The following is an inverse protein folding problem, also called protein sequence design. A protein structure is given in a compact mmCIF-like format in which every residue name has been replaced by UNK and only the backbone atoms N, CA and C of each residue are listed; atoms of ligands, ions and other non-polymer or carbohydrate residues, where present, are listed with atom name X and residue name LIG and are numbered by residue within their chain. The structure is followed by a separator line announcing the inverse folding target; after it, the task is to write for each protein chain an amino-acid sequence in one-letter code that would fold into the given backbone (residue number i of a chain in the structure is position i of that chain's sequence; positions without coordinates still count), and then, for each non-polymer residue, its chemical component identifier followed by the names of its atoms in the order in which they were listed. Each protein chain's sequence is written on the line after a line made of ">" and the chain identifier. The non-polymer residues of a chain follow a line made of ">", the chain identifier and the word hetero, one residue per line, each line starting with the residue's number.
data_IF_533732196380
#
_entry.id   IF_533732196380
#
_cell.length_a   1.000
_cell.length_b   1.000
_cell.length_c   1.000
_cell.angle_alpha   90.00
_cell.angle_beta   90.00
_cell.angle_gamma   90.00
#
_symmetry.space_group_name_H-M   'P 1'
#
loop_
_entity.id
_entity.type
_entity.pdbx_description
1 polymer ?
#
# COMPACT_ATOMS: atom_id res chain seq x y z
N UNK A 1 16.71 -10.97 6.50
CA UNK A 1 16.35 -9.65 5.98
C UNK A 1 16.06 -9.42 5.01
N UNK A 2 17.07 -10.34 3.55
CA UNK A 2 16.21 -10.50 2.34
C UNK A 2 14.72 -10.83 2.04
N UNK A 3 13.82 -11.84 2.89
CA UNK A 3 12.87 -11.90 2.59
C UNK A 3 11.86 -11.08 3.02
N UNK A 4 12.20 -10.23 4.07
CA UNK A 4 11.37 -9.37 4.52
C UNK A 4 11.39 -7.90 3.01
N UNK A 5 12.49 -7.63 2.73
CA UNK A 5 12.51 -6.98 0.96
C UNK A 5 11.28 -7.80 0.15
N UNK A 6 11.84 -8.83 0.29
CA UNK A 6 10.92 -9.55 -0.79
C UNK A 6 9.18 -9.42 -0.59
N UNK A 7 9.12 -9.77 0.40
CA UNK A 7 7.61 -9.75 1.29
C UNK A 7 6.58 -8.37 1.22
N UNK A 8 7.68 -7.40 1.29
CA UNK A 8 7.20 -5.93 0.84
C UNK A 8 7.48 -5.75 -0.72
N UNK A 9 8.11 -5.93 -1.75
CA UNK A 9 8.16 -5.98 -2.56
C UNK A 9 7.02 -6.94 -3.20
N UNK A 10 6.72 -8.11 -2.89
CA UNK A 10 5.56 -8.88 -3.29
C UNK A 10 4.17 -8.87 -2.49
N UNK A 11 3.81 -7.91 -1.34
CA UNK A 11 2.86 -7.94 -0.83
C UNK A 11 1.63 -8.22 -1.72
N UNK A 12 1.38 -7.19 -2.81
CA UNK A 12 0.71 -7.23 -3.77
C UNK A 12 0.46 -8.31 -5.03
N UNK A 13 1.11 -9.14 -4.62
CA UNK A 13 1.53 -9.93 -5.90
C UNK A 13 -0.05 -10.40 -6.62
N UNK A 14 -0.71 -10.56 -5.52
CA UNK A 14 -1.89 -11.93 -5.74
C UNK A 14 -3.21 -10.82 -6.27
N UNK A 15 -2.68 -9.30 -6.34
CA UNK A 15 -3.33 -8.84 -7.57
C UNK A 15 -3.67 -9.66 -8.74
N UNK A 16 -3.05 -9.90 -9.13
CA UNK A 16 -2.90 -11.09 -10.56
C UNK A 16 -4.24 -11.88 -10.88
N UNK A 17 -4.60 -12.15 -9.29
CA UNK A 17 -5.99 -12.80 -9.45
C UNK A 17 -7.51 -12.57 -9.22
N UNK A 18 -6.90 -11.22 -9.20
CA UNK A 18 -8.49 -10.51 -8.82
C UNK A 18 -8.97 -10.19 -10.29
N UNK A 19 -10.08 -10.53 -10.74
CA UNK A 19 -10.98 -9.99 -12.16
C UNK A 19 -10.42 -8.82 -12.12
N UNK A 20 -10.16 -8.16 -13.58
CA UNK A 20 -10.40 -6.76 -14.05
C UNK A 20 -11.22 -6.16 -13.47
N UNK A 21 -12.51 -6.28 -13.65
CA UNK A 21 -13.25 -5.71 -13.32
C UNK A 21 -14.03 -5.47 -11.78
N UNK A 22 -13.14 -6.25 -10.84
CA UNK A 22 -13.16 -5.67 -9.88
C UNK A 22 -12.09 -4.86 -9.66
N UNK A 23 -10.62 -5.08 -10.08
CA UNK A 23 -9.54 -4.43 -9.72
C UNK A 23 -9.19 -3.36 -10.69
N UNK A 24 -10.09 -2.78 -11.53
CA UNK A 24 -9.77 -1.85 -12.25
C UNK A 24 -10.91 -0.87 -12.29
N UNK A 25 -11.87 -1.43 -10.91
CA UNK A 25 -12.69 -0.02 -11.31
C UNK A 25 -13.11 1.18 -10.90
N UNK A 26 -13.45 2.02 -11.57
CA UNK A 26 -13.73 3.38 -11.62
C UNK A 26 -14.70 3.58 -10.13
N UNK A 27 -14.69 3.54 -8.89
CA UNK A 27 -15.53 3.98 -8.05
C UNK A 27 -15.34 3.20 -6.66
N UNK A 28 -16.31 3.46 -5.58
CA UNK A 28 -16.86 1.89 -4.51
C UNK A 28 -16.64 0.75 -5.38
N UNK A 29 -16.14 -0.67 -4.35
CA UNK A 29 -16.19 -1.81 -4.49
C UNK A 29 -17.84 -2.06 -3.35
N UNK A 30 -18.17 -2.56 -3.82
CA UNK A 30 -19.56 -3.64 -3.35
C UNK A 30 -18.79 -4.11 -2.68
N UNK A 31 -19.82 -5.12 -1.69
CA UNK A 31 -19.98 -5.79 -0.77
C UNK A 31 -18.76 -7.80 -1.35
N UNK A 32 -19.90 -7.44 -2.41
CA UNK A 32 -19.26 -8.55 -3.05
C UNK A 32 -18.00 -8.61 -3.85
N UNK A 33 -17.65 -7.56 -4.44
CA UNK A 33 -16.52 -7.08 -5.17
C UNK A 33 -15.12 -7.04 -3.74
N UNK A 34 -15.62 -6.76 -3.01
CA UNK A 34 -14.61 -6.70 -1.68
C UNK A 34 -14.14 -8.00 -1.28
N UNK A 35 -15.50 -8.92 -1.23
CA UNK A 35 -14.80 -10.06 -0.95
C UNK A 35 -14.20 -11.08 -1.72
N UNK A 36 -14.11 -10.33 -3.40
CA UNK A 36 -13.00 -11.19 -4.07
C UNK A 36 -11.95 -10.35 -4.13
N UNK A 37 -11.96 -9.21 -3.83
CA UNK A 37 -10.28 -8.37 -3.51
C UNK A 37 -9.79 -8.62 -2.22
N UNK A 38 -10.24 -9.09 -0.95
CA UNK A 38 -9.98 -9.77 0.26
C UNK A 38 -9.08 -10.64 -0.24
N UNK A 39 -9.22 -11.92 -1.33
CA UNK A 39 -8.35 -13.17 -1.81
C UNK A 39 -7.10 -12.59 -2.23
N UNK A 40 -6.26 -11.43 -2.00
CA UNK A 40 -4.94 -11.33 -2.87
C UNK A 40 -3.82 -11.45 -2.01
N UNK A 41 -4.25 -11.35 -0.62
CA UNK A 41 -3.06 -12.13 0.00
C UNK A 41 -3.12 -13.55 0.31
N UNK A 42 -3.92 -13.97 0.31
CA UNK A 42 -4.42 -15.47 0.17
C UNK A 42 -3.78 -16.21 -0.86
N UNK A 43 -3.79 -15.32 -2.47
CA UNK A 43 -3.52 -15.91 -3.53
C UNK A 43 -2.03 -15.32 -3.81
N UNK A 44 -1.32 -14.55 -3.19
CA UNK A 44 -0.07 -14.39 -3.27
C UNK A 44 0.57 -14.97 -2.50
N UNK A 45 0.51 -15.22 -1.34
CA UNK A 45 0.78 -16.12 -0.47
C UNK A 45 1.29 -17.34 -1.21
N UNK A 46 0.10 -18.17 -1.84
CA UNK A 46 0.27 -19.19 -2.75
C UNK A 46 1.27 -19.47 -3.75
N UNK A 47 1.31 -18.19 -4.64
CA UNK A 47 2.68 -17.47 -5.11
C UNK A 47 4.21 -17.66 -4.68
N UNK A 48 3.74 -17.13 -3.60
CA UNK A 48 5.45 -16.89 -3.15
C UNK A 48 5.76 -17.44 -1.98
N UNK A 49 5.21 -18.52 -1.57
CA UNK A 49 5.11 -20.33 -1.15
C UNK A 49 5.46 -21.43 -1.63
N UNK A 50 5.54 -21.21 -3.12
CA UNK A 50 5.81 -22.02 -3.81
C UNK A 50 7.57 -22.20 -4.31
N UNK A 51 8.17 -21.15 -4.09
CA UNK A 51 9.43 -21.08 -3.69
C UNK A 51 10.28 -21.52 -2.58
N UNK A 52 11.03 -22.05 -2.60
CA UNK A 52 11.72 -22.94 -1.40
C UNK A 52 12.11 -21.51 -0.63
N UNK A 53 12.70 -21.37 0.49
CA UNK A 53 13.32 -20.40 1.16
C UNK A 53 12.33 -18.87 1.00
N UNK A 54 10.81 -18.70 1.19
CA UNK A 54 10.42 -17.63 0.74
C UNK A 54 9.29 -17.40 1.90
N UNK A 55 9.50 -18.44 3.04
CA UNK A 55 8.45 -18.82 4.01
C UNK A 55 8.02 -17.17 4.98
N UNK A 56 9.39 -16.49 4.75
CA UNK A 56 8.52 -15.43 6.35
C UNK A 56 8.17 -14.33 5.09
N UNK A 57 8.70 -14.14 4.04
CA UNK A 57 8.34 -13.39 2.79
C UNK A 57 7.07 -13.48 2.47
N UNK A 58 6.82 -14.78 1.96
CA UNK A 58 4.91 -15.35 2.31
C UNK A 58 4.05 -14.42 3.08
N UNK A 59 4.80 -15.07 4.79
CA UNK A 59 3.63 -14.99 5.87
C UNK A 59 3.88 -13.28 5.95
N UNK A 60 4.31 -12.13 5.11
CA UNK A 60 4.14 -11.12 5.16
C UNK A 60 3.23 -10.75 3.95
N UNK A 61 2.84 -11.59 2.94
CA UNK A 61 2.40 -10.87 1.70
C UNK A 61 0.93 -11.69 2.40
N UNK A 62 0.46 -12.78 3.26
CA UNK A 62 -0.30 -13.08 4.00
C UNK A 62 -1.08 -12.23 4.68
N UNK A 63 -0.09 -12.16 5.25
CA UNK A 63 -0.57 -11.10 6.60
C UNK A 63 -0.62 -9.42 6.81
N UNK A 64 0.02 -8.62 5.63
CA UNK A 64 0.27 -7.45 5.65
C UNK A 64 -1.53 -6.62 5.94
N UNK A 65 -2.55 -7.13 5.12
CA UNK A 65 -3.88 -6.63 5.50
C UNK A 65 -4.67 -6.69 7.00
N UNK A 66 -3.66 -7.81 7.83
CA UNK A 66 -4.18 -7.71 9.12
C UNK A 66 -4.02 -6.87 9.57
N UNK A 67 -5.56 -6.35 10.76
CA UNK A 67 -5.00 -5.03 11.51
C UNK A 67 -4.64 -5.44 12.80
N UNK A 68 -4.06 -4.30 13.79
CA UNK A 68 -3.58 -4.69 14.91
C UNK A 68 -4.94 -5.07 16.49
N UNK A 69 -6.11 -4.31 15.82
CA UNK A 69 -7.33 -4.76 16.65
C UNK A 69 -8.08 -5.71 16.06
N UNK A 70 -8.00 -6.63 15.09
CA UNK A 70 -8.25 -7.74 14.85
C UNK A 70 -9.30 -8.19 13.94
N UNK A 71 -9.56 -6.33 13.51
CA UNK A 71 -10.36 -6.77 12.28
C UNK A 71 -10.28 -6.73 10.75
N UNK A 72 -8.54 -6.66 10.69
CA UNK A 72 -8.24 -7.02 9.61
C UNK A 72 -8.35 -8.06 8.50
N UNK A 73 -7.93 -8.90 7.50
CA UNK A 73 -8.09 -9.97 6.93
C UNK A 73 -6.89 -10.37 6.40
N UNK A 74 -6.70 -12.07 6.40
CA UNK A 74 -7.55 -12.97 5.84
C UNK A 74 -7.87 -13.41 7.24
N UNK A 75 -6.54 -13.99 8.34
CA UNK A 75 -7.09 -14.81 9.34
C UNK A 75 -7.77 -14.14 10.26
N UNK A 76 -7.66 -12.56 10.66
CA UNK A 76 -8.06 -11.50 11.69
C UNK A 76 -7.58 -11.87 12.67
N UNK A 77 -6.30 -12.05 12.93
CA UNK A 77 -5.26 -11.45 13.43
C UNK A 77 -5.21 -10.69 14.67
N UNK A 78 -5.14 -10.60 15.81
CA UNK A 78 -4.97 -9.19 16.76
C UNK A 78 -3.56 -9.36 17.47
N UNK A 79 -3.19 -7.95 17.34
CA UNK A 79 -1.84 -8.02 18.28
C UNK A 79 -0.65 -8.80 17.85
N UNK A 80 -0.13 -9.04 18.57
CA UNK A 80 1.22 -10.39 18.85
C UNK A 80 0.98 -11.30 17.72
N UNK A 81 -0.06 -12.08 17.75
CA UNK A 81 -0.20 -13.06 16.64
C UNK A 81 -0.23 -12.11 15.26
N UNK A 82 0.09 -11.16 14.98
CA UNK A 82 0.20 -10.65 13.63
C UNK A 82 1.73 -10.95 13.55
N UNK A 83 2.73 -10.98 12.73
CA UNK A 83 3.97 -11.72 12.56
C UNK A 83 4.75 -10.29 12.30
N UNK A 84 5.84 -10.38 13.44
CA UNK A 84 6.57 -8.69 13.39
C UNK A 84 6.45 -8.04 12.10
N UNK A 85 7.32 -8.93 11.38
CA UNK A 85 7.21 -8.28 9.89
C UNK A 85 6.12 -8.06 9.42
N UNK A 86 5.25 -8.37 9.06
CA UNK A 86 3.93 -7.38 8.59
C UNK A 86 3.88 -6.32 9.23
N UNK A 87 3.50 -6.51 10.83
CA UNK A 87 3.17 -5.39 11.96
C UNK A 87 4.03 -4.31 11.34
N UNK A 88 5.54 -4.33 11.45
CA UNK A 88 6.29 -3.05 10.81
C UNK A 88 6.31 -2.76 9.32
N UNK A 89 5.89 -3.20 8.28
CA UNK A 89 5.25 -3.35 7.15
C UNK A 89 4.70 -2.75 6.82
N UNK A 90 3.29 -2.87 7.74
CA UNK A 90 2.03 -2.35 7.46
C UNK A 90 1.82 -0.77 8.20
N UNK A 91 2.91 -0.27 8.75
CA UNK A 91 3.67 1.12 8.73
C UNK A 91 3.93 1.65 7.73
N UNK A 92 4.52 1.36 7.13
CA UNK A 92 5.89 1.73 5.96
C UNK A 92 4.20 1.76 4.54
N UNK A 93 3.56 0.72 4.40
CA UNK A 93 3.12 0.22 3.45
C UNK A 93 1.75 1.58 3.72
N UNK A 94 1.57 2.12 4.68
CA UNK A 94 0.45 2.93 4.87
C UNK A 94 0.94 4.46 4.34
N UNK A 95 2.31 4.67 4.94
CA UNK A 95 3.40 5.87 4.91
C UNK A 95 3.06 5.91 3.16
N UNK A 96 3.20 4.67 2.29
CA UNK A 96 3.40 5.19 1.08
C UNK A 96 1.93 5.09 0.16
N UNK A 97 1.04 4.69 0.80
CA UNK A 97 -0.16 4.91 0.35
C UNK A 97 -0.49 6.14 0.52
N UNK A 98 -0.41 6.58 1.47
CA UNK A 98 -0.72 8.34 1.72
C UNK A 98 -0.19 9.22 1.15
N UNK A 99 0.88 8.73 0.91
CA UNK A 99 2.26 9.71 0.43
C UNK A 99 2.66 9.87 -1.48
N UNK A 100 1.97 8.52 -1.80
CA UNK A 100 2.44 8.58 -3.32
C UNK A 100 1.05 8.76 -3.97
N UNK A 101 1.23 9.76 -5.50
CA UNK A 101 0.56 9.99 -6.37
C UNK A 101 0.04 8.74 -6.87
N UNK A 102 -1.52 8.34 -6.67
CA UNK A 102 -2.04 7.48 -7.17
C UNK A 102 -3.20 8.39 -8.77
N UNK A 103 -3.75 7.62 -9.76
CA UNK A 103 -4.09 8.45 -10.72
C UNK A 103 -5.65 9.10 -10.38
N UNK A 104 -6.19 9.28 -9.18
CA UNK A 104 -7.22 9.74 -8.90
C UNK A 104 -7.28 10.88 -7.76
N UNK A 105 -5.66 11.11 -7.25
CA UNK A 105 -5.62 11.96 -6.01
C UNK A 105 -3.88 12.18 -5.92
N UNK A 106 -3.51 13.23 -5.63
CA UNK A 106 -1.95 13.41 -5.08
C UNK A 106 -1.86 12.61 -3.87
N UNK A 107 -0.50 12.83 -3.70
CA UNK A 107 0.23 12.26 -2.39
C UNK A 107 -0.02 13.04 -1.19
N UNK A 108 -0.49 13.02 -0.14
CA UNK A 108 -0.43 13.78 0.61
C UNK A 108 1.48 14.32 1.70
N UNK A 109 1.46 15.27 2.34
CA UNK A 109 3.14 15.79 2.75
C UNK A 109 3.13 14.63 4.03
N UNK A 110 4.25 14.02 4.29
CA UNK A 110 4.53 13.47 5.49
C UNK A 110 3.84 13.92 6.33
N UNK A 111 3.76 14.85 6.89
CA UNK A 111 3.41 15.38 8.23
C UNK A 111 1.98 14.67 8.34
N UNK A 112 1.37 15.35 7.33
CA UNK A 112 -0.09 14.23 6.78
C UNK A 112 -0.35 12.53 7.14
N UNK A 113 0.42 11.97 6.61
CA UNK A 113 0.81 10.74 6.59
C UNK A 113 1.41 10.39 8.18
N UNK A 114 2.14 11.15 9.08
CA UNK A 114 2.47 10.95 10.37
C UNK A 114 1.62 10.62 11.37
N UNK A 115 0.35 12.15 11.11
CA UNK A 115 -0.62 12.52 11.81
C UNK A 115 -1.83 11.70 11.43
N UNK A 116 -1.88 10.67 10.28
CA UNK A 116 -2.88 9.53 9.95
C UNK A 116 -2.18 8.32 10.69
N UNK A 117 -0.55 7.72 10.95
CA UNK A 117 -0.16 6.84 11.06
C UNK A 117 -0.78 6.91 12.94
N UNK A 118 -0.09 7.77 13.53
CA UNK A 118 -0.79 8.40 14.72
C UNK A 118 -1.95 7.95 15.40
N UNK A 119 -3.02 8.63 14.45
CA UNK A 119 -4.55 8.44 14.53
C UNK A 119 -4.90 6.85 14.24
N UNK A 120 -4.48 6.07 13.19
CA UNK A 120 -4.94 4.77 13.95
C UNK A 120 -4.30 3.67 14.16
N UNK A 121 -2.84 4.11 15.04
CA UNK A 121 -2.16 3.72 16.54
C UNK A 121 -2.75 2.76 17.19
N UNK A 122 -2.77 1.79 17.37
CA UNK A 122 -3.45 0.43 17.83
C UNK A 122 -4.67 -0.13 17.83
N UNK A 123 -4.95 0.70 16.69
CA UNK A 123 -5.91 -0.48 15.87
C UNK A 123 -5.80 -0.99 14.64
N UNK A 124 -5.25 0.04 13.54
CA UNK A 124 -4.45 -0.88 12.47
C UNK A 124 -3.43 -0.98 12.34
N UNK A 125 -2.80 0.01 12.86
CA UNK A 125 -0.88 -0.35 13.37
C UNK A 125 -0.44 -1.02 14.66
N UNK A 126 0.36 -1.65 14.90
CA UNK A 126 1.27 -1.87 16.18
C UNK A 126 1.25 -0.84 16.71
N UNK A 127 1.02 0.14 17.70
CA UNK A 127 2.13 1.03 18.40
C UNK A 127 3.73 0.98 18.24
N UNK A 128 4.25 -0.39 19.31
CA UNK A 128 5.62 -0.27 19.04
C UNK A 128 5.93 0.00 17.69
N UNK A 129 5.33 -0.94 16.79
CA UNK A 129 5.88 -0.48 15.27
C UNK A 129 5.53 1.20 14.86
N UNK A 130 4.61 1.88 15.39
CA UNK A 130 4.79 3.05 15.03
C UNK A 130 5.84 4.18 16.02
N UNK A 131 6.12 3.76 17.32
CA UNK A 131 7.41 3.92 17.83
C UNK A 131 8.72 3.79 17.16
N UNK A 132 8.91 2.95 16.86
CA UNK A 132 9.91 2.41 15.45
C UNK A 132 10.30 3.60 14.52
N UNK A 133 8.59 3.82 13.42
CA UNK A 133 8.56 4.69 12.65
C UNK A 133 8.76 6.34 13.27
N UNK A 134 8.43 6.58 14.32
CA UNK A 134 8.67 7.85 14.96
C UNK A 134 10.90 7.63 15.24
N UNK A 135 11.18 7.33 15.86
CA UNK A 135 12.69 6.76 15.95
C UNK A 135 12.88 7.08 14.73
N UNK A 136 12.80 6.43 13.45
CA UNK A 136 13.79 6.41 12.36
C UNK A 136 12.53 7.68 10.84
N UNK A 137 12.28 8.50 11.74
CA UNK A 137 11.33 9.66 11.09
C UNK A 137 11.88 10.53 9.83
N UNK A 138 13.84 10.80 10.53
CA UNK A 138 14.32 11.56 9.56
C UNK A 138 14.90 10.70 8.19
N UNK A 139 14.84 9.44 8.36
CA UNK A 139 15.36 8.79 7.75
C UNK A 139 14.32 8.23 6.45
N UNK A 140 12.91 8.29 7.24
CA UNK A 140 11.87 7.71 6.50
C UNK A 140 11.31 9.03 5.47
N UNK A 141 11.69 10.34 6.23
CA UNK A 141 11.30 11.41 5.45
C UNK A 141 11.85 12.29 3.97
N UNK A 142 13.29 11.72 4.47
CA UNK A 142 14.59 11.58 3.27
C UNK A 142 14.24 10.91 2.43
N UNK A 143 13.62 9.36 2.60
CA UNK A 143 12.87 8.52 1.66
C UNK A 143 11.94 8.79 0.71
N UNK A 144 10.56 9.32 1.59
CA UNK A 144 10.10 10.21 1.23
C UNK A 144 10.21 11.09 0.00
N UNK A 145 11.03 12.13 0.50
CA UNK A 145 11.53 13.16 -0.40
C UNK A 145 12.08 12.91 -1.23
N UNK A 146 13.08 11.71 -1.66
CA UNK A 146 13.22 11.40 -2.85
C UNK A 146 12.54 10.71 -3.79
N UNK A 147 11.45 10.29 -3.43
CA UNK A 147 10.60 8.70 -4.21
C UNK A 147 9.96 10.22 -5.21
N UNK A 148 9.15 11.10 -3.98
CA UNK A 148 8.67 12.27 -4.19
C UNK A 148 9.01 13.23 -5.35
N UNK A 149 10.19 13.88 -4.98
CA UNK A 149 11.32 14.76 -5.71
C UNK A 149 11.39 14.13 -7.30
N UNK A 150 11.61 12.80 -7.30
CA UNK A 150 12.19 12.02 -8.44
C UNK A 150 10.87 11.88 -9.61
N UNK A 151 9.96 11.80 -9.11
CA UNK A 151 8.42 11.74 -9.57
C UNK A 151 8.00 12.88 -10.08
N UNK A 152 8.22 14.57 -9.47
CA UNK A 152 8.06 15.37 -9.60
C UNK A 152 9.23 15.91 -11.08
N UNK A 153 10.01 15.06 -10.96
CA UNK A 153 11.45 15.82 -12.26
C UNK A 153 10.90 14.58 -13.33
N UNK A 154 9.82 13.97 -13.37
CA UNK A 154 9.65 13.08 -14.49
C UNK A 154 8.27 13.04 -15.38
N UNK A 155 7.89 13.96 -14.52
CA UNK A 155 6.39 15.07 -15.26
C UNK A 155 6.66 15.80 -16.86
N UNK A 156 6.73 15.49 -17.73
CA UNK A 156 6.63 16.04 -19.06
C UNK A 156 5.60 17.31 -18.88
N UNK A 157 6.08 18.51 -19.39
CA UNK A 157 5.05 19.75 -19.47
C UNK A 157 4.63 19.12 -20.39
N UNK A 158 2.90 19.55 -19.65
CA UNK A 158 1.80 19.29 -20.74
C UNK A 158 1.85 20.22 -21.85
N UNK A 159 2.09 19.52 -23.22
CA UNK A 159 1.73 20.76 -24.62
C UNK A 159 0.72 21.32 -24.35
N UNK A 160 1.05 22.80 -24.87
CA UNK A 160 -0.51 23.57 -24.69
C UNK A 160 -1.62 23.32 -25.71
N UNK A 161 -2.89 23.15 -25.14
CA UNK A 161 -3.66 22.34 -25.76
C UNK A 161 -4.01 23.61 -27.66
N UNK A 162 -3.77 22.91 -28.27
CA UNK A 162 -4.01 23.38 -29.51
C UNK A 162 -5.36 23.93 -29.49
N UNK A 163 -5.34 25.13 -29.45
CA UNK A 163 -7.09 25.40 -29.61
C UNK A 163 -7.16 25.67 -31.27
N UNK A 164 -8.06 24.62 -31.67
CA UNK A 164 -8.64 24.57 -32.87
C UNK A 164 -9.43 25.35 -33.72
N UNK A 165 -8.98 26.38 -34.66
CA UNK A 165 -10.14 27.45 -34.82
C UNK A 165 -11.84 27.04 -35.25
N UNK A 166 -12.88 27.76 -34.65
CA UNK A 166 -14.28 28.00 -34.49
C UNK A 166 -14.38 27.52 -35.99
N UNK A 167 -15.66 26.76 -36.19
CA UNK A 167 -16.44 26.31 -37.18
C UNK A 167 -17.46 26.93 -38.05
N UNK A 168 -17.48 27.77 -38.77
CA UNK A 168 -18.24 29.13 -39.63
C UNK A 168 -19.69 28.36 -39.41
N UNK A 169 -20.75 29.54 -39.25
CA UNK A 169 -22.02 28.88 -38.80
C UNK A 169 -22.74 29.01 -40.13
N UNK A 170 -23.40 27.50 -40.50
CA UNK A 170 -24.78 27.45 -41.34
C UNK A 170 -25.93 26.70 -40.05
#
# INVERSE_FOLDING_TARGET
>A
MHQVYWGALLHDIGKIGIPDSVLLKRGSLSVAEWEIMRRHPQIGHRIVASAQFMEEAAEIVLSHEERFDGTGYPRGLAGSAIPLWARLFAVIDTLDAITSDRPYRRGASFDVARAELLRVSGKQLDPLAFEVFVAEEATLREMVDIKCGAAAARALPKAPLQTSPPRPAQ
#
